data_IF_012290263484
#
_entry.id   IF_012290263484
#
_cell.length_a   1.000
_cell.length_b   1.000
_cell.length_c   1.000
_cell.angle_alpha   90.00
_cell.angle_beta   90.00
_cell.angle_gamma   90.00
#
_symmetry.space_group_name_H-M   'P 1'
#
loop_
_entity.id
_entity.type
_entity.pdbx_description
1 polymer ?
#
# COMPACT_ATOMS: atom_id res chain seq x y z
N UNK A 1 41.24 51.86 31.60
CA UNK A 1 42.30 50.65 32.13
C UNK A 1 41.54 49.65 32.19
N UNK A 2 42.26 48.76 31.70
CA UNK A 2 41.93 47.13 31.44
C UNK A 2 40.69 46.83 30.46
N UNK A 3 41.36 46.49 29.28
CA UNK A 3 40.77 45.61 28.64
C UNK A 3 40.56 43.93 29.20
N UNK A 4 39.05 43.58 28.79
CA UNK A 4 39.51 42.10 28.50
C UNK A 4 38.35 41.98 27.26
N UNK A 5 39.34 41.11 26.72
CA UNK A 5 39.61 40.59 25.54
C UNK A 5 38.69 38.97 25.27
N UNK A 6 37.90 39.06 23.93
CA UNK A 6 37.67 37.60 23.33
C UNK A 6 37.48 36.46 24.06
N UNK A 7 36.77 35.90 24.10
CA UNK A 7 36.61 34.63 24.04
C UNK A 7 35.53 34.30 22.79
N UNK A 8 36.62 34.01 21.74
CA UNK A 8 36.40 32.63 20.57
C UNK A 8 35.34 32.11 20.84
N UNK A 9 33.58 32.09 20.09
CA UNK A 9 33.02 30.73 20.18
C UNK A 9 33.03 29.77 19.28
N UNK A 10 33.87 29.46 18.95
CA UNK A 10 34.33 28.25 18.18
C UNK A 10 32.72 27.38 17.87
N UNK A 11 32.00 27.97 17.23
CA UNK A 11 30.78 26.60 16.72
C UNK A 11 31.24 25.74 16.02
N UNK A 12 31.47 24.24 16.34
CA UNK A 12 31.73 22.88 16.24
C UNK A 12 30.23 22.99 15.38
N UNK A 13 30.20 23.26 14.13
CA UNK A 13 29.18 22.74 13.18
C UNK A 13 29.37 20.98 12.88
N UNK A 14 28.45 20.18 13.89
CA UNK A 14 28.48 19.03 13.87
C UNK A 14 27.93 18.14 12.84
N UNK A 15 28.58 18.28 11.25
CA UNK A 15 27.84 17.96 10.39
C UNK A 15 27.04 16.68 9.90
N UNK A 16 25.99 16.61 10.22
CA UNK A 16 24.93 15.82 10.18
C UNK A 16 25.04 14.73 8.93
N UNK A 17 25.85 13.11 9.64
CA UNK A 17 26.42 12.22 8.90
C UNK A 17 24.80 11.80 8.30
N UNK A 18 24.91 12.03 6.64
CA UNK A 18 23.91 11.62 5.60
C UNK A 18 23.59 10.31 5.97
N UNK A 19 22.65 9.14 6.35
CA UNK A 19 22.58 8.11 6.54
C UNK A 19 22.84 7.24 5.98
N UNK A 20 23.56 5.72 6.56
CA UNK A 20 24.15 4.81 5.06
C UNK A 20 23.25 4.40 4.52
N UNK A 21 23.28 4.19 3.59
CA UNK A 21 22.21 3.91 2.50
C UNK A 21 22.04 2.15 2.13
N UNK A 22 22.86 1.92 2.78
CA UNK A 22 23.29 0.04 2.75
C UNK A 22 21.81 -0.31 3.15
N UNK A 23 21.00 0.00 4.37
CA UNK A 23 20.32 -0.60 4.74
C UNK A 23 18.94 -0.31 3.84
N UNK A 24 18.75 0.79 3.52
CA UNK A 24 17.91 1.30 2.46
C UNK A 24 17.84 0.25 1.02
N UNK A 25 19.22 0.27 0.75
CA UNK A 25 19.14 -1.09 -0.24
C UNK A 25 19.24 -2.41 0.08
N UNK A 26 19.32 -2.82 0.87
CA UNK A 26 18.90 -4.20 1.38
C UNK A 26 17.42 -4.83 1.41
N UNK A 27 16.76 -3.80 2.25
CA UNK A 27 15.38 -3.42 2.21
C UNK A 27 14.81 -3.49 0.56
N UNK A 28 15.15 -2.73 -0.20
CA UNK A 28 14.73 -2.40 -1.55
C UNK A 28 15.19 -3.92 -2.09
N UNK A 29 16.81 -4.25 -2.19
CA UNK A 29 16.63 -5.81 -2.87
C UNK A 29 15.97 -6.99 -2.35
N UNK A 30 15.45 -7.10 -1.04
CA UNK A 30 14.51 -8.19 -0.46
C UNK A 30 13.27 -7.77 -1.32
N UNK A 31 12.33 -6.61 -1.15
CA UNK A 31 11.53 -6.82 -1.75
C UNK A 31 11.47 -7.13 -3.47
N UNK A 32 12.74 -6.56 -4.22
CA UNK A 32 12.08 -7.26 -5.49
C UNK A 32 12.26 -8.40 -5.30
N UNK A 33 13.15 -9.38 -4.65
CA UNK A 33 13.41 -10.90 -4.40
C UNK A 33 12.19 -11.55 -4.22
N UNK A 34 11.44 -10.18 -3.18
CA UNK A 34 9.95 -11.81 -2.97
C UNK A 34 8.95 -11.01 -4.02
N UNK A 35 8.75 -10.24 -4.47
CA UNK A 35 7.87 -10.28 -6.33
C UNK A 35 8.37 -11.05 -6.98
N UNK A 36 10.00 -11.22 -7.16
CA UNK A 36 9.94 -11.83 -8.02
C UNK A 36 10.22 -13.53 -8.01
N UNK A 37 9.93 -14.11 -6.81
CA UNK A 37 9.66 -15.62 -6.36
C UNK A 37 8.34 -15.62 -5.93
N UNK A 38 7.48 -14.42 -6.26
CA UNK A 38 5.84 -14.86 -5.58
C UNK A 38 5.32 -15.19 -6.94
N UNK A 39 5.86 -14.44 -7.92
CA UNK A 39 6.08 -15.32 -9.69
C UNK A 39 6.37 -16.03 -10.00
N UNK A 40 7.28 -16.60 -9.77
CA UNK A 40 7.87 -18.16 -10.35
C UNK A 40 6.87 -18.86 -9.18
N UNK A 41 6.37 -20.53 -9.31
CA UNK A 41 5.73 -21.48 -8.94
C UNK A 41 6.32 -21.99 -7.47
N UNK A 42 7.79 -21.29 -7.32
CA UNK A 42 8.54 -21.83 -5.96
C UNK A 42 7.91 -21.36 -4.69
N UNK A 43 8.40 -22.32 -3.43
CA UNK A 43 8.58 -21.83 -2.27
C UNK A 43 9.08 -21.05 -1.89
N UNK A 44 8.26 -19.75 -1.56
CA UNK A 44 8.50 -18.61 -0.81
C UNK A 44 9.05 -18.32 0.43
N UNK A 45 10.23 -18.70 0.83
CA UNK A 45 10.90 -18.92 2.28
C UNK A 45 12.10 -18.02 2.62
N UNK A 46 12.40 -17.43 3.38
CA UNK A 46 13.33 -16.82 3.71
C UNK A 46 15.22 -17.12 3.27
N UNK A 47 15.18 -18.33 3.41
CA UNK A 47 16.45 -18.77 2.41
C UNK A 47 16.31 -18.53 1.07
N UNK A 48 15.48 -18.75 0.26
CA UNK A 48 14.76 -18.21 -0.83
C UNK A 48 15.04 -16.87 -1.44
N UNK A 49 14.48 -15.97 -0.42
CA UNK A 49 14.64 -14.70 -0.53
C UNK A 49 15.87 -14.17 -0.28
N UNK A 50 16.69 -14.48 0.75
CA UNK A 50 17.81 -14.10 1.18
C UNK A 50 19.12 -14.29 -0.07
N UNK A 51 19.21 -15.77 -0.76
CA UNK A 51 19.80 -15.92 -1.94
C UNK A 51 19.30 -15.54 -3.19
N UNK A 52 17.94 -14.86 -3.25
CA UNK A 52 17.46 -14.06 -4.78
C UNK A 52 18.11 -12.73 -4.42
N UNK A 53 17.54 -12.08 -3.82
CA UNK A 53 18.47 -10.81 -2.97
C UNK A 53 20.00 -10.54 -2.72
N UNK A 54 21.00 -11.27 -2.82
CA UNK A 54 21.85 -11.32 -2.81
C UNK A 54 22.45 -10.92 -1.61
N UNK A 55 21.90 -11.08 -0.16
CA UNK A 55 21.85 -11.12 0.90
C UNK A 55 22.04 -12.36 2.41
N UNK A 56 22.79 -11.92 3.29
CA UNK A 56 22.50 -13.11 4.15
C UNK A 56 21.64 -13.13 4.90
N UNK A 57 21.37 -14.22 5.48
CA UNK A 57 19.80 -14.50 6.19
C UNK A 57 19.88 -13.47 7.51
N UNK A 58 21.05 -13.64 7.95
CA UNK A 58 21.19 -12.76 8.97
C UNK A 58 21.23 -11.22 8.76
N UNK A 59 21.42 -10.66 7.73
CA UNK A 59 20.75 -9.05 7.10
C UNK A 59 19.29 -9.10 7.06
N UNK A 60 18.61 -10.67 6.48
CA UNK A 60 17.44 -10.80 7.00
C UNK A 60 16.62 -10.33 7.81
N UNK A 61 16.99 -11.25 8.97
CA UNK A 61 16.41 -11.08 9.82
C UNK A 61 17.03 -9.54 10.86
N UNK A 62 17.53 -8.63 10.08
CA UNK A 62 18.00 -7.54 10.56
C UNK A 62 16.32 -6.72 10.25
N UNK A 63 16.23 -6.44 9.34
CA UNK A 63 14.94 -5.99 8.78
C UNK A 63 14.28 -6.52 8.85
N UNK A 64 13.57 -7.80 9.02
CA UNK A 64 12.15 -8.31 8.84
C UNK A 64 12.24 -9.81 10.14
N UNK A 65 11.41 -9.97 10.76
CA UNK A 65 11.25 -11.04 12.05
C UNK A 65 10.68 -11.96 10.98
N UNK A 66 10.17 -11.81 10.20
CA UNK A 66 9.63 -13.33 8.73
C UNK A 66 9.18 -12.78 8.04
N UNK A 67 8.10 -13.93 6.90
CA UNK A 67 7.74 -13.46 5.86
C UNK A 67 6.09 -12.52 6.07
N UNK A 68 5.75 -12.48 7.29
CA UNK A 68 4.54 -11.81 7.60
C UNK A 68 5.22 -10.32 7.65
N UNK A 69 6.00 -10.15 8.61
CA UNK A 69 6.56 -8.96 8.48
C UNK A 69 6.88 -8.18 7.15
N UNK A 70 7.46 -8.92 6.58
CA UNK A 70 8.32 -8.48 4.97
C UNK A 70 6.92 -8.07 4.21
N UNK A 71 5.70 -9.07 4.47
CA UNK A 71 4.90 -8.17 3.42
C UNK A 71 4.09 -7.27 4.09
N UNK A 72 3.90 -7.35 5.12
CA UNK A 72 3.25 -6.13 5.87
C UNK A 72 4.02 -4.90 5.68
N UNK A 73 5.29 -5.02 5.72
CA UNK A 73 6.16 -4.01 5.46
C UNK A 73 6.08 -3.12 4.02
N UNK A 74 5.87 -4.38 2.85
CA UNK A 74 5.73 -4.04 1.54
C UNK A 74 4.22 -3.06 1.24
N UNK A 75 3.24 -3.82 2.29
CA UNK A 75 1.99 -3.12 1.99
C UNK A 75 2.10 -2.14 2.67
N UNK A 76 2.57 -1.49 3.33
CA UNK A 76 2.85 -0.70 3.77
C UNK A 76 3.45 0.82 2.89
N UNK A 77 4.65 0.34 2.47
CA UNK A 77 4.94 1.32 1.18
C UNK A 77 3.68 1.90 0.32
N UNK A 78 2.83 0.58 -0.15
CA UNK A 78 2.23 0.90 -1.02
C UNK A 78 1.14 2.24 -0.32
N UNK A 79 0.75 1.79 1.04
CA UNK A 79 -0.06 2.35 1.60
C UNK A 79 0.19 4.51 1.62
N UNK A 80 1.55 3.97 2.26
CA UNK A 80 2.10 5.15 1.99
C UNK A 80 1.96 5.92 1.66
N UNK A 81 2.23 5.69 -0.31
CA UNK A 81 2.07 5.85 -1.53
C UNK A 81 0.73 6.95 -1.90
N UNK A 82 0.05 5.74 -1.52
CA UNK A 82 -1.61 6.08 -1.42
C UNK A 82 -1.79 8.01 -0.59
N UNK A 83 -1.63 7.37 0.62
CA UNK A 83 -1.56 8.45 1.39
C UNK A 83 -1.14 10.10 1.39
N UNK A 84 0.34 9.94 0.38
CA UNK A 84 0.94 10.82 0.26
C UNK A 84 -0.05 11.76 -1.09
N UNK A 85 -0.19 11.09 -2.17
CA UNK A 85 -0.63 11.18 -2.87
C UNK A 85 -2.57 11.80 -2.86
N UNK A 86 -3.33 10.91 -1.38
CA UNK A 86 -4.43 11.90 -1.17
C UNK A 86 -3.91 13.15 -0.76
N UNK A 87 -3.11 13.41 0.36
CA UNK A 87 -2.85 14.70 0.80
C UNK A 87 -2.21 15.89 -0.32
N UNK A 88 -2.06 15.13 -1.19
CA UNK A 88 -1.59 16.24 -2.46
C UNK A 88 -2.81 16.85 -3.22
N UNK A 89 -4.50 15.78 -3.69
CA UNK A 89 -4.69 15.98 -3.80
C UNK A 89 -5.77 17.12 -3.11
N UNK A 90 -6.03 16.79 -1.83
CA UNK A 90 -6.90 17.68 -0.77
C UNK A 90 -5.87 18.93 -1.02
N UNK A 91 -4.61 19.06 -1.11
CA UNK A 91 -4.35 20.65 -1.10
C UNK A 91 -4.50 21.18 -3.13
N UNK A 92 -5.05 20.11 -4.26
CA UNK A 92 -5.78 20.66 -5.23
C UNK A 92 -6.85 20.89 -5.47
N UNK A 93 -7.65 20.86 -3.97
CA UNK A 93 -9.22 21.35 -3.91
C UNK A 93 -10.17 20.14 -3.93
N UNK A 94 -9.91 18.56 -4.29
CA UNK A 94 -10.63 17.88 -4.43
C UNK A 94 -11.33 17.23 -3.29
N UNK A 95 -12.87 16.83 -3.21
CA UNK A 95 -13.64 16.75 -2.30
C UNK A 95 -12.98 15.31 -1.34
N UNK A 96 -13.37 14.96 -0.12
CA UNK A 96 -13.29 13.63 0.30
C UNK A 96 -13.73 12.47 -0.48
N UNK A 97 -14.88 12.71 -1.00
CA UNK A 97 -15.51 11.28 -1.60
C UNK A 97 -14.65 11.30 -3.13
N UNK A 98 -14.33 12.34 -3.70
CA UNK A 98 -13.49 12.12 -4.71
C UNK A 98 -11.79 11.62 -4.50
N UNK A 99 -11.55 11.82 -3.34
CA UNK A 99 -10.57 11.08 -2.34
C UNK A 99 -10.47 9.19 -2.17
N UNK A 100 -11.49 9.30 -1.49
CA UNK A 100 -12.17 7.92 -1.69
C UNK A 100 -12.34 6.79 -2.79
N UNK A 101 -12.97 7.66 -3.76
CA UNK A 101 -13.33 6.81 -5.09
C UNK A 101 -11.78 6.37 -5.61
N UNK A 102 -10.68 8.03 -5.36
CA UNK A 102 -9.64 7.67 -5.95
C UNK A 102 -8.50 6.68 -5.64
N UNK A 103 -8.73 6.30 -3.87
CA UNK A 103 -8.23 5.75 -3.20
C UNK A 103 -8.33 4.00 -3.35
N UNK A 104 -9.79 3.83 -3.59
CA UNK A 104 -10.15 2.25 -4.38
C UNK A 104 -9.47 2.21 -5.66
N UNK A 105 -9.44 3.29 -6.25
CA UNK A 105 -9.14 3.35 -7.90
C UNK A 105 -7.47 2.63 -7.75
N UNK A 106 -6.49 3.34 -6.65
CA UNK A 106 -5.04 3.35 -6.76
C UNK A 106 -4.91 1.99 -6.45
N UNK A 107 -5.82 1.54 -5.23
CA UNK A 107 -5.61 -0.36 -4.59
C UNK A 107 -6.20 -1.21 -5.83
N UNK A 108 -6.98 -0.99 -6.81
CA UNK A 108 -7.43 -1.84 -8.00
C UNK A 108 -5.88 -1.96 -8.65
N UNK A 109 -5.34 -0.99 -9.04
CA UNK A 109 -4.07 -0.30 -9.95
C UNK A 109 -3.08 -0.85 -9.54
N UNK A 110 -2.84 -1.40 -8.53
CA UNK A 110 -1.96 -1.66 -6.99
C UNK A 110 -1.79 -3.14 -7.72
N UNK A 111 -3.27 -3.80 -7.28
CA UNK A 111 -3.41 -5.29 -6.80
C UNK A 111 -3.59 -5.80 -9.04
N UNK A 112 -3.37 -5.24 -9.89
CA UNK A 112 -3.47 -5.32 -11.16
C UNK A 112 -1.68 -5.67 -11.83
N UNK A 113 -0.97 -4.32 -11.16
CA UNK A 113 0.18 -4.29 -11.01
C UNK A 113 0.93 -5.21 -10.80
N UNK A 114 0.60 -5.79 -9.22
CA UNK A 114 1.64 -6.64 -8.75
C UNK A 114 0.75 -8.17 -8.43
N UNK A 115 -0.43 -8.31 -9.31
CA UNK A 115 -1.18 -9.67 -9.28
C UNK A 115 0.14 -10.95 -9.17
N UNK A 116 1.03 -11.06 -9.54
CA UNK A 116 1.95 -12.86 -9.51
C UNK A 116 1.79 -12.31 -8.23
N UNK A 117 2.62 -11.13 -7.12
CA UNK A 117 3.48 -11.28 -5.80
C UNK A 117 2.31 -11.61 -5.00
N UNK A 118 1.00 -10.96 -5.09
CA UNK A 118 0.40 -10.60 -4.51
C UNK A 118 -0.85 -12.17 -4.87
N UNK A 119 -0.76 -12.96 -5.10
CA UNK A 119 -1.84 -14.04 -5.65
C UNK A 119 -0.34 -15.37 -5.07
N UNK A 120 0.52 -14.92 -5.32
CA UNK A 120 1.84 -15.85 -4.66
C UNK A 120 1.85 -15.49 -3.12
N UNK A 121 1.01 -14.71 -2.25
CA UNK A 121 1.62 -13.95 -1.40
C UNK A 121 0.25 -14.57 -0.73
N UNK A 122 -0.88 -15.30 -1.02
CA UNK A 122 -1.95 -15.73 -0.52
C UNK A 122 -1.34 -17.14 -0.34
N UNK A 123 -0.92 -17.96 -0.66
CA UNK A 123 0.00 -19.38 -0.78
C UNK A 123 0.95 -19.11 0.57
N UNK A 124 1.41 -18.32 1.05
CA UNK A 124 2.00 -18.20 1.81
C UNK A 124 1.52 -18.30 3.14
N UNK A 125 2.36 -19.38 4.33
CA UNK A 125 1.33 -20.22 5.50
C UNK A 125 1.72 -18.52 6.22
N UNK A 126 0.52 -17.45 5.82
CA UNK A 126 0.09 -16.54 6.44
C UNK A 126 -0.19 -16.80 7.99
N UNK A 127 0.07 -16.49 8.87
CA UNK A 127 -0.11 -16.22 10.54
C UNK A 127 -1.36 -15.24 10.45
N UNK A 128 -2.15 -15.84 11.20
CA UNK A 128 -3.28 -14.71 11.75
C UNK A 128 -2.69 -13.36 12.18
N UNK A 129 -1.49 -12.88 12.37
CA UNK A 129 -0.56 -11.67 12.47
C UNK A 129 -0.61 -10.77 11.21
N UNK A 130 -0.46 -11.66 10.23
CA UNK A 130 -0.52 -11.32 8.74
C UNK A 130 -1.56 -10.43 8.46
N UNK A 131 -2.77 -11.27 8.65
CA UNK A 131 -4.19 -11.20 8.35
C UNK A 131 -4.33 -9.70 9.43
N UNK A 132 -4.06 -9.56 10.47
CA UNK A 132 -4.07 -8.60 11.59
C UNK A 132 -3.51 -6.75 11.15
N UNK A 133 -2.32 -7.26 10.37
CA UNK A 133 -1.46 -6.50 10.05
C UNK A 133 -1.74 -5.92 8.79
N UNK A 134 -2.40 -6.44 8.03
CA UNK A 134 -3.32 -6.00 6.80
C UNK A 134 -4.35 -5.01 6.98
N UNK A 135 -5.40 -6.11 8.04
CA UNK A 135 -6.75 -5.67 8.55
C UNK A 135 -6.33 -4.27 9.08
N UNK A 136 -5.29 -3.78 10.22
CA UNK A 136 -5.02 -2.63 10.92
C UNK A 136 -4.91 -1.88 10.03
N UNK A 137 -3.83 -2.03 8.65
CA UNK A 137 -3.53 -0.84 8.41
C UNK A 137 -4.45 -0.05 7.37
N UNK A 138 -4.99 -1.17 6.59
CA UNK A 138 -6.27 -0.98 5.83
C UNK A 138 -6.93 0.17 6.55
N UNK A 139 -7.84 -0.49 7.38
CA UNK A 139 -8.62 0.26 8.05
C UNK A 139 -8.22 1.20 8.91
N UNK A 140 -7.13 1.90 8.98
CA UNK A 140 -6.72 3.23 9.60
C UNK A 140 -6.82 4.13 8.77
N UNK A 141 -6.69 3.74 7.66
CA UNK A 141 -7.07 4.72 6.00
C UNK A 141 -8.68 5.09 6.21
N UNK A 142 -9.08 3.99 6.09
CA UNK A 142 -10.65 4.42 6.26
C UNK A 142 -10.90 5.19 7.29
N UNK A 143 -10.10 4.90 8.37
CA UNK A 143 -10.57 5.56 10.06
C UNK A 143 -10.33 7.41 9.33
N UNK A 144 -9.40 7.31 8.83
CA UNK A 144 -8.64 8.83 8.63
C UNK A 144 -9.50 9.41 7.86
N UNK A 145 -10.35 8.84 6.54
CA UNK A 145 -11.34 9.27 5.65
C UNK A 145 -12.77 9.57 6.57
N UNK A 146 -12.61 8.67 7.24
CA UNK A 146 -14.36 8.69 7.66
C UNK A 146 -14.21 9.86 8.94
N UNK A 147 -12.80 10.23 9.27
CA UNK A 147 -13.11 11.53 10.91
C UNK A 147 -13.36 12.82 9.66
N UNK A 148 -13.04 12.68 8.28
CA UNK A 148 -13.16 14.05 7.26
C UNK A 148 -14.69 13.92 6.96
N UNK A 149 -15.15 13.29 6.67
CA UNK A 149 -16.75 13.46 6.20
C UNK A 149 -17.74 13.17 7.87
N UNK A 150 -17.49 13.92 9.01
CA UNK A 150 -18.24 13.48 9.78
C UNK A 150 -20.15 13.39 9.73
N UNK A 151 -20.61 14.52 8.75
CA UNK A 151 -21.73 14.91 8.52
C UNK A 151 -22.29 13.94 7.76
N UNK A 152 -21.77 12.82 7.37
CA UNK A 152 -22.09 11.51 6.15
C UNK A 152 -22.31 10.55 6.93
N UNK A 153 -21.44 10.61 8.35
CA UNK A 153 -21.27 9.06 8.61
C UNK A 153 -22.81 8.42 9.32
N UNK A 154 -23.49 7.38 9.31
CA UNK A 154 -24.44 6.57 10.04
C UNK A 154 -24.10 6.68 11.58
N UNK A 155 -25.16 7.06 12.20
CA UNK A 155 -24.95 7.18 13.82
C UNK A 155 -25.05 5.75 14.27
N UNK A 156 -24.40 4.95 13.68
CA UNK A 156 -23.94 3.48 14.55
C UNK A 156 -23.45 3.00 13.07
N UNK A 157 -22.49 1.66 13.09
CA UNK A 157 -21.36 1.55 14.44
C UNK A 157 -20.38 3.06 14.00
N UNK A 158 -19.69 2.93 15.32
CA UNK A 158 -18.48 3.84 14.99
C UNK A 158 -17.60 3.89 14.23
N UNK A 159 -16.92 4.56 14.19
CA UNK A 159 -15.82 4.90 12.90
C UNK A 159 -14.75 3.72 12.49
N UNK A 160 -14.53 2.72 14.14
CA UNK A 160 -13.65 1.92 13.68
C UNK A 160 -14.06 0.85 12.70
N UNK A 161 -15.43 0.09 13.50
CA UNK A 161 -16.10 -0.76 13.30
C UNK A 161 -16.77 -0.62 11.33
N UNK A 162 -16.93 0.48 11.32
CA UNK A 162 -16.83 1.09 9.81
C UNK A 162 -16.26 0.61 9.26
N UNK A 163 -14.99 1.57 9.43
CA UNK A 163 -13.51 1.32 8.83
C UNK A 163 -13.22 -0.55 8.03
N UNK A 164 -13.25 -1.13 9.41
CA UNK A 164 -13.01 -2.90 9.47
C UNK A 164 -14.03 -3.40 8.66
N UNK A 165 -15.08 -3.20 8.53
CA UNK A 165 -16.64 -3.65 7.42
C UNK A 165 -15.69 -3.04 6.24
N UNK A 166 -15.15 -1.74 6.00
CA UNK A 166 -15.09 -1.79 4.41
C UNK A 166 -14.11 -2.48 4.04
N UNK A 167 -12.60 -2.47 4.83
CA UNK A 167 -11.40 -3.39 4.62
C UNK A 167 -11.78 -4.61 4.38
N UNK A 168 -12.76 -5.25 5.17
CA UNK A 168 -13.25 -6.41 4.96
C UNK A 168 -13.76 -6.96 3.69
N UNK A 169 -14.69 -6.16 3.39
CA UNK A 169 -15.12 -6.14 1.58
C UNK A 169 -13.81 -6.10 0.95
N UNK A 170 -12.93 -5.29 0.93
CA UNK A 170 -12.06 -4.78 -0.29
C UNK A 170 -11.02 -6.03 -0.19
N UNK A 171 -10.84 -6.79 0.94
CA UNK A 171 -10.05 -7.85 1.03
C UNK A 171 -10.04 -9.21 0.68
N UNK A 172 -11.97 -9.37 0.34
CA UNK A 172 -12.44 -10.60 0.47
C UNK A 172 -12.22 -10.22 -1.29
N UNK A 173 -13.11 -9.19 -1.91
CA UNK A 173 -12.84 -8.75 -3.20
C UNK A 173 -11.55 -8.90 -4.28
N UNK A 174 -10.56 -8.62 -3.25
CA UNK A 174 -8.84 -8.65 -4.15
C UNK A 174 -8.82 -9.96 -3.66
N UNK A 175 -8.68 -10.79 -3.12
CA UNK A 175 -8.72 -12.26 -2.65
C UNK A 175 -9.33 -12.85 -4.18
N UNK A 176 -10.43 -12.44 -4.15
CA UNK A 176 -11.26 -14.03 -5.03
C UNK A 176 -11.26 -12.95 -6.98
N UNK A 177 -10.65 -11.96 -6.89
CA UNK A 177 -9.84 -11.29 -8.24
C UNK A 177 -8.59 -11.88 -8.61
N UNK A 178 -7.48 -11.84 -7.55
CA UNK A 178 -6.65 -12.62 -7.73
C UNK A 178 -6.59 -14.27 -8.19
N UNK A 179 -7.49 -15.07 -7.41
CA UNK A 179 -7.84 -16.05 -7.72
C UNK A 179 -8.43 -16.36 -9.18
N UNK A 180 -9.42 -15.59 -9.32
CA UNK A 180 -10.36 -16.03 -10.84
C UNK A 180 -9.41 -15.62 -11.79
N UNK A 181 -8.21 -14.67 -11.99
CA UNK A 181 -7.45 -13.96 -12.65
C UNK A 181 -5.78 -14.79 -12.99
N UNK A 182 -5.87 -15.67 -12.40
CA UNK A 182 -4.60 -16.24 -12.22
C UNK A 182 -3.76 -16.96 -13.10
N UNK A 183 -5.19 -17.66 -13.95
CA UNK A 183 -5.07 -18.29 -14.89
C UNK A 183 -4.22 -17.79 -16.47
N UNK A 184 -5.39 -16.50 -16.64
CA UNK A 184 -4.88 -15.56 -17.57
C UNK A 184 -3.51 -14.64 -17.33
N UNK A 185 -3.04 -14.22 -15.87
CA UNK A 185 -1.55 -13.73 -15.74
C UNK A 185 -0.96 -15.06 -15.69
N UNK A 186 -0.96 -15.95 -15.61
CA UNK A 186 -0.15 -17.29 -16.27
C UNK A 186 0.02 -17.36 -17.76
N UNK A 187 -0.65 -17.03 -18.27
CA UNK A 187 -0.58 -17.03 -19.86
C UNK A 187 -0.38 -15.99 -20.27
N UNK A 188 0.03 -15.09 -19.56
CA UNK A 188 0.64 -13.86 -20.08
C UNK A 188 -0.24 -13.35 -20.83
N UNK A 189 -1.54 -13.03 -20.16
CA UNK A 189 -2.78 -12.10 -20.94
C UNK A 189 -2.87 -10.60 -20.12
N UNK A 190 -3.26 -9.48 -20.48
CA UNK A 190 -3.44 -8.53 -19.96
C UNK A 190 -4.55 -8.45 -18.76
N UNK A 191 -3.95 -8.05 -17.76
CA UNK A 191 -4.83 -8.13 -17.09
C UNK A 191 -5.45 -6.76 -16.78
N UNK A 192 -7.03 -6.42 -16.78
CA UNK A 192 -7.91 -5.33 -16.54
C UNK A 192 -8.58 -5.60 -14.63
N UNK A 193 -8.42 -4.73 -14.38
CA UNK A 193 -8.71 -4.66 -12.79
C UNK A 193 -10.24 -3.62 -12.47
N UNK A 194 -10.43 -3.13 -14.17
CA UNK A 194 -11.89 -2.33 -14.29
C UNK A 194 -13.40 -3.18 -13.23
N UNK A 195 -13.73 -4.47 -13.73
CA UNK A 195 -14.43 -5.36 -12.45
C UNK A 195 -14.03 -5.07 -11.12
N UNK A 196 -13.31 -5.59 -10.61
CA UNK A 196 -12.74 -5.37 -9.09
C UNK A 196 -12.94 -4.37 -8.50
N UNK A 197 -12.61 -3.17 -9.28
CA UNK A 197 -13.25 -1.65 -8.96
C UNK A 197 -14.65 -1.39 -8.67
N UNK A 198 -15.20 -1.92 -9.82
CA UNK A 198 -16.68 -1.97 -10.11
C UNK A 198 -17.32 -2.20 -8.72
N UNK A 199 -16.94 -3.68 -8.77
CA UNK A 199 -17.39 -4.52 -7.57
C UNK A 199 -17.25 -3.86 -6.14
N UNK A 200 -16.01 -3.17 -5.76
CA UNK A 200 -15.30 -2.34 -4.63
C UNK A 200 -16.43 -1.02 -4.62
N UNK A 201 -16.52 -0.33 -5.90
CA UNK A 201 -17.21 0.64 -5.39
C UNK A 201 -18.80 0.14 -5.51
N UNK A 202 -19.70 -0.45 -5.47
CA UNK A 202 -20.64 -1.07 -5.72
C UNK A 202 -21.30 -1.82 -4.43
N UNK A 203 -20.10 -2.07 -3.78
CA UNK A 203 -20.26 -3.05 -2.21
C UNK A 203 -19.95 -1.81 -1.46
N UNK A 204 -19.58 -1.01 -1.59
CA UNK A 204 -19.15 0.18 -1.06
C UNK A 204 -20.67 0.61 -0.25
N UNK A 205 -20.38 1.73 0.91
CA UNK A 205 -22.15 2.50 1.24
C UNK A 205 -21.69 3.52 0.11
N UNK A 206 -23.07 4.07 -0.11
CA UNK A 206 -23.22 5.04 -1.18
C UNK A 206 -22.80 6.68 -0.42
N UNK A 207 -23.24 6.49 0.86
CA UNK A 207 -22.49 7.98 1.59
C UNK A 207 -20.92 7.59 1.94
N UNK A 208 -20.36 6.78 1.69
CA UNK A 208 -19.30 6.93 1.76
C UNK A 208 -18.22 6.95 0.93
N UNK A 209 -18.80 6.77 -0.72
CA UNK A 209 -18.13 6.83 -2.01
C UNK A 209 -18.74 7.81 -2.65
N UNK A 210 -20.58 8.35 -2.10
CA UNK A 210 -20.92 9.02 -2.94
C UNK A 210 -21.46 9.55 -3.74
N UNK A 211 -21.43 8.10 -4.34
CA UNK A 211 -22.24 7.40 -5.82
C UNK A 211 -23.97 7.04 -4.95
N UNK A 212 -24.58 7.38 -5.59
CA UNK A 212 -26.30 6.98 -5.73
C UNK A 212 -26.47 5.89 -6.64
N UNK A 213 -27.57 5.28 -5.76
CA UNK A 213 -27.80 3.72 -6.64
C UNK A 213 -28.14 3.19 -7.92
N UNK A 214 -28.45 4.73 -8.23
CA UNK A 214 -28.81 5.00 -9.93
C UNK A 214 -27.49 5.79 -10.52
N UNK A 215 -26.76 5.69 -10.06
CA UNK A 215 -25.58 6.42 -10.27
C UNK A 215 -24.67 5.80 -11.16
N UNK A 216 -23.87 6.18 -12.45
CA UNK A 216 -22.92 5.12 -12.84
C UNK A 216 -21.96 4.73 -12.02
N UNK A 217 -20.47 4.05 -12.40
CA UNK A 217 -19.85 3.62 -11.47
C UNK A 217 -18.75 4.14 -12.09
N UNK A 218 -17.94 5.37 -12.46
CA UNK A 218 -16.74 5.94 -13.36
C UNK A 218 -15.68 4.72 -13.35
N UNK A 219 -15.41 3.42 -13.00
CA UNK A 219 -14.29 2.49 -12.95
C UNK A 219 -13.06 2.57 -14.30
N UNK A 220 -13.61 2.59 -15.46
CA UNK A 220 -12.39 2.63 -16.16
C UNK A 220 -11.73 3.81 -16.21
N UNK A 221 -12.30 4.97 -15.77
CA UNK A 221 -12.13 6.72 -15.79
C UNK A 221 -11.12 6.24 -14.81
N UNK A 222 -11.60 5.97 -13.56
CA UNK A 222 -11.08 6.36 -12.26
C UNK A 222 -9.48 5.25 -12.39
N UNK A 223 -9.73 3.97 -12.88
CA UNK A 223 -8.69 2.72 -13.33
C UNK A 223 -7.32 3.46 -13.60
N UNK A 224 -8.05 4.29 -14.79
CA UNK A 224 -7.27 4.81 -15.76
C UNK A 224 -6.10 5.70 -15.53
N UNK A 225 -7.07 6.85 -14.14
CA UNK A 225 -6.03 7.55 -14.14
C UNK A 225 -4.94 7.50 -12.57
N UNK A 226 -5.84 6.10 -12.10
CA UNK A 226 -4.75 5.67 -10.91
C UNK A 226 -3.38 4.88 -11.80
N UNK A 227 -3.42 4.49 -12.91
CA UNK A 227 -2.51 3.69 -13.70
C UNK A 227 -1.45 4.52 -13.46
N UNK A 228 -1.67 6.16 -13.96
CA UNK A 228 -0.43 6.53 -14.79
C UNK A 228 0.58 7.30 -13.83
N UNK A 229 -0.55 7.12 -12.28
CA UNK A 229 0.25 7.66 -11.04
C UNK A 229 1.27 6.84 -10.64
N UNK A 230 0.96 5.49 -10.60
CA UNK A 230 1.94 4.11 -10.91
C UNK A 230 3.04 4.71 -11.36
N UNK A 231 3.23 4.72 -12.40
CA UNK A 231 4.21 4.86 -13.57
C UNK A 231 5.06 6.01 -13.09
N UNK A 232 4.96 7.07 -13.05
CA UNK A 232 5.84 8.38 -12.17
C UNK A 232 6.45 7.45 -10.90
N UNK A 233 5.61 6.83 -10.34
CA UNK A 233 6.37 6.76 -8.61
C UNK A 233 7.67 5.71 -8.93
N UNK A 234 7.96 4.82 -10.08
CA UNK A 234 8.52 4.02 -10.55
C UNK A 234 9.31 4.14 -10.83
N UNK A 235 9.98 5.56 -11.94
CA UNK A 235 10.79 5.94 -12.27
C UNK A 235 11.56 7.34 -11.09
N UNK A 236 11.44 7.08 -10.13
CA UNK A 236 11.84 7.79 -8.95
C UNK A 236 12.80 7.27 -8.09
N UNK A 237 12.75 5.33 -8.37
CA UNK A 237 13.40 5.05 -7.00
C UNK A 237 14.88 4.00 -8.13
#
# INVERSE_FOLDING_TARGET
>A
MLDYDDAMTSSTSSGERAPDPRPARTRAAIFTAARELSADDGEVTVNALAKRAGVSRAAFYSHFTGLDDLLGAMLQEMFDAAWERGRADGAAGYTIVHHVQHGYAMMAAYIERHHAFLRGALDWKSSHRTYMILTGTMAALHVEALKRMPDRLPPRPGIEALARSLTGGELVHADHWLVATEEAARAGEELDATELLEVMLATAPSWYIGLGPDEPIPAAELLASARTYGEDAADQH
#
